data_IF_672420689001
#
_entry.id   IF_672420689001
#
_cell.length_a   1.000
_cell.length_b   1.000
_cell.length_c   1.000
_cell.angle_alpha   90.00
_cell.angle_beta   90.00
_cell.angle_gamma   90.00
#
_symmetry.space_group_name_H-M   'P 1'
#
loop_
_entity.id
_entity.type
_entity.pdbx_description
1 polymer ?
#
# COMPACT_ATOMS: atom_id res chain seq x y z
N UNK A 1 -16.86 0.57 -15.25
CA UNK A 1 -17.11 -1.18 -15.36
C UNK A 1 -17.60 -1.21 -13.40
N UNK A 2 -18.40 -2.63 -13.43
CA UNK A 2 -18.67 -2.92 -12.33
C UNK A 2 -17.78 -4.36 -11.67
N UNK A 3 -16.96 -4.51 -10.90
CA UNK A 3 -16.21 -5.48 -10.61
C UNK A 3 -16.32 -5.80 -9.13
N UNK A 4 -16.62 -7.55 -8.87
CA UNK A 4 -16.29 -7.59 -7.82
C UNK A 4 -15.64 -8.61 -7.23
N UNK A 5 -14.39 -8.12 -6.34
CA UNK A 5 -13.27 -8.93 -5.58
C UNK A 5 -13.78 -9.58 -4.26
N UNK A 6 -13.50 -11.05 -4.58
CA UNK A 6 -13.92 -12.12 -3.75
C UNK A 6 -12.48 -12.21 -3.08
N UNK A 7 -12.67 -12.80 -1.70
CA UNK A 7 -11.41 -13.79 -1.45
C UNK A 7 -11.89 -14.18 -0.11
N UNK A 8 -11.44 -15.40 0.62
CA UNK A 8 -11.45 -15.98 1.15
C UNK A 8 -12.04 -15.38 2.68
N UNK A 9 -11.27 -14.25 3.19
CA UNK A 9 -11.53 -13.40 4.50
C UNK A 9 -11.54 -12.14 3.78
N UNK A 10 -12.20 -11.00 3.73
CA UNK A 10 -12.10 -9.63 3.88
C UNK A 10 -12.24 -9.04 5.24
N UNK A 11 -11.55 -7.65 5.58
CA UNK A 11 -10.82 -7.18 6.73
C UNK A 11 -11.08 -5.88 6.15
N UNK A 12 -12.59 -5.07 6.10
CA UNK A 12 -12.57 -3.85 5.96
C UNK A 12 -11.64 -2.85 6.85
N UNK A 13 -11.51 -3.14 7.96
CA UNK A 13 -10.96 -1.57 9.08
C UNK A 13 -10.02 -2.85 10.15
N UNK A 14 -8.90 -3.58 9.39
CA UNK A 14 -8.32 -4.12 10.26
C UNK A 14 -7.65 -3.40 12.02
N UNK A 15 -7.75 -1.78 11.21
CA UNK A 15 -7.36 -1.15 12.52
C UNK A 15 -8.27 -0.92 13.69
N UNK A 16 -9.45 -1.17 13.34
CA UNK A 16 -10.72 -1.35 14.78
C UNK A 16 -10.80 -2.75 15.06
N UNK A 17 -10.83 -3.32 16.19
CA UNK A 17 -10.90 -4.49 16.40
C UNK A 17 -12.72 -4.63 16.13
N UNK A 18 -13.62 -3.91 16.76
CA UNK A 18 -15.07 -3.88 16.57
C UNK A 18 -15.71 -3.87 15.11
N UNK A 19 -14.70 -3.41 13.92
CA UNK A 19 -15.03 -3.84 12.99
C UNK A 19 -15.31 -5.17 11.84
N UNK A 20 -16.63 -5.21 11.25
CA UNK A 20 -17.20 -6.48 11.08
C UNK A 20 -15.73 -6.84 9.70
N UNK A 21 -15.47 -8.37 9.97
CA UNK A 21 -14.68 -9.00 9.02
C UNK A 21 -15.56 -10.00 8.35
N UNK A 22 -15.59 -10.07 6.77
CA UNK A 22 -16.17 -11.19 6.19
C UNK A 22 -15.94 -12.74 6.01
N UNK A 23 -15.67 -13.65 6.07
CA UNK A 23 -15.62 -14.82 5.87
C UNK A 23 -16.32 -15.13 4.39
N UNK A 24 -15.75 -15.72 3.32
CA UNK A 24 -16.00 -15.69 1.59
C UNK A 24 -16.48 -14.23 1.44
N UNK A 25 -15.92 -13.32 1.55
CA UNK A 25 -16.33 -12.13 1.33
C UNK A 25 -15.41 -11.47 0.23
N UNK A 26 -16.73 -10.37 0.03
CA UNK A 26 -16.24 -9.10 -1.17
C UNK A 26 -16.30 -7.96 -1.12
N UNK A 27 -15.69 -7.33 -2.10
CA UNK A 27 -15.71 -5.70 -2.43
C UNK A 27 -16.17 -5.77 -3.74
N UNK A 28 -17.32 -5.02 -3.91
CA UNK A 28 -18.00 -4.59 -5.38
C UNK A 28 -17.37 -2.91 -5.35
N UNK A 29 -16.97 -2.86 -6.78
CA UNK A 29 -16.18 -1.76 -7.26
C UNK A 29 -16.65 -0.80 -8.29
N UNK A 30 -17.07 0.44 -8.11
CA UNK A 30 -17.75 0.69 -9.42
C UNK A 30 -16.96 2.08 -9.67
N UNK A 31 -16.25 1.89 -10.85
CA UNK A 31 -15.11 3.00 -11.54
C UNK A 31 -13.92 3.26 -10.07
N UNK A 32 -14.13 4.38 -9.60
CA UNK A 32 -12.75 4.48 -8.24
C UNK A 32 -13.57 3.82 -7.13
N UNK A 33 -14.72 3.87 -6.92
CA UNK A 33 -15.37 3.62 -5.55
C UNK A 33 -15.72 2.79 -5.81
N UNK A 34 -16.17 2.24 -3.95
CA UNK A 34 -16.18 1.17 -3.62
C UNK A 34 -17.89 1.31 -3.54
N UNK A 35 -18.59 0.00 -4.06
CA UNK A 35 -20.03 0.38 -4.11
C UNK A 35 -21.04 -0.28 -3.20
N UNK A 36 -19.96 -1.50 -2.72
CA UNK A 36 -20.76 -2.87 -1.64
C UNK A 36 -19.41 -3.47 -0.89
N UNK A 37 -19.73 -3.85 0.15
CA UNK A 37 -18.43 -5.03 1.07
C UNK A 37 -19.38 -5.29 2.15
N UNK A 38 -19.49 -7.24 1.99
CA UNK A 38 -20.17 -8.05 2.98
C UNK A 38 -20.08 -9.46 2.31
N UNK A 39 -20.55 -10.27 2.54
CA UNK A 39 -20.30 -11.62 2.54
C UNK A 39 -20.40 -11.60 0.71
N UNK A 40 -20.12 -12.75 -0.02
CA UNK A 40 -19.52 -13.19 -1.57
C UNK A 40 -20.97 -13.44 -2.11
N UNK A 41 -22.22 -14.21 -1.21
CA UNK A 41 -22.85 -14.67 -2.08
C UNK A 41 -23.91 -13.48 -2.07
N UNK A 42 -24.38 -12.56 -1.36
CA UNK A 42 -25.20 -11.74 -1.20
C UNK A 42 -25.07 -10.87 -1.92
N UNK A 43 -23.94 -10.39 -2.33
CA UNK A 43 -22.83 -9.55 -2.92
C UNK A 43 -23.55 -9.93 -4.70
N UNK A 44 -22.69 -11.13 -4.60
CA UNK A 44 -22.87 -11.79 -6.34
C UNK A 44 -24.28 -11.58 -6.67
N UNK A 45 -25.77 -12.01 -5.62
CA UNK A 45 -26.86 -11.66 -6.36
C UNK A 45 -27.41 -10.20 -6.23
N UNK A 46 -26.95 -9.42 -5.47
CA UNK A 46 -26.99 -8.17 -5.83
C UNK A 46 -26.77 -7.35 -7.14
N UNK A 47 -25.53 -8.26 -7.74
CA UNK A 47 -24.66 -7.58 -8.97
C UNK A 47 -24.62 -8.54 -9.75
N UNK A 48 -25.49 -9.18 -10.19
CA UNK A 48 -25.25 -10.50 -11.05
C UNK A 48 -24.03 -9.85 -12.37
N UNK A 49 -24.51 -8.63 -12.92
CA UNK A 49 -23.41 -7.82 -14.30
C UNK A 49 -21.73 -7.76 -13.43
N UNK A 50 -21.87 -7.76 -12.10
CA UNK A 50 -20.38 -7.82 -12.19
C UNK A 50 -19.40 -8.50 -12.78
N UNK A 51 -18.03 -7.99 -12.74
CA UNK A 51 -17.28 -9.42 -13.63
C UNK A 51 -16.10 -9.38 -12.13
N UNK A 52 -16.43 -10.85 -12.00
CA UNK A 52 -16.03 -11.40 -10.47
C UNK A 52 -14.62 -12.01 -10.88
N UNK A 53 -13.41 -11.20 -10.25
CA UNK A 53 -12.32 -11.49 -9.84
C UNK A 53 -12.17 -12.23 -8.78
N UNK A 54 -12.16 -13.66 -8.47
CA UNK A 54 -11.62 -14.69 -7.02
C UNK A 54 -10.43 -14.52 -7.01
N UNK A 55 -10.03 -14.19 -5.66
CA UNK A 55 -8.30 -14.49 -5.18
C UNK A 55 -8.33 -15.41 -4.34
N UNK A 56 -9.12 -16.90 -4.28
CA UNK A 56 -9.01 -17.75 -3.84
C UNK A 56 -8.93 -17.52 -2.28
N UNK A 57 -7.88 -18.41 -1.47
CA UNK A 57 -7.31 -18.63 -0.15
C UNK A 57 -6.34 -17.40 0.02
N UNK A 58 -7.40 -15.85 -0.16
CA UNK A 58 -6.81 -14.72 0.17
C UNK A 58 -7.40 -13.63 1.05
N UNK A 59 -6.51 -13.29 1.85
CA UNK A 59 -6.75 -11.81 2.69
C UNK A 59 -7.20 -10.38 1.64
N UNK A 60 -8.07 -9.80 1.80
CA UNK A 60 -8.36 -8.37 1.19
C UNK A 60 -8.39 -7.79 2.25
N UNK A 61 -7.68 -6.80 1.86
CA UNK A 61 -7.39 -5.42 3.20
C UNK A 61 -7.29 -4.23 2.65
N UNK A 62 -7.99 -2.61 3.38
CA UNK A 62 -7.37 -1.41 2.91
C UNK A 62 -5.59 -1.69 2.36
N UNK A 63 -5.18 -0.68 1.71
CA UNK A 63 -4.07 -0.99 1.13
C UNK A 63 -3.17 -0.55 1.89
N UNK A 64 -1.77 -0.37 2.05
CA UNK A 64 -0.89 -0.22 3.25
C UNK A 64 -0.13 1.35 2.71
N UNK A 65 0.00 1.67 4.27
CA UNK A 65 1.22 2.86 4.07
C UNK A 65 2.37 2.55 4.07
N UNK A 66 3.39 3.41 3.55
CA UNK A 66 5.05 3.27 3.53
C UNK A 66 4.99 4.69 4.83
N UNK A 67 5.60 4.79 5.39
CA UNK A 67 6.05 5.57 6.59
C UNK A 67 7.45 5.71 6.15
N UNK A 68 8.33 5.00 5.20
CA UNK A 68 9.91 5.61 4.80
C UNK A 68 9.74 6.30 3.57
N UNK A 69 8.37 6.60 2.69
CA UNK A 69 8.67 7.15 1.67
C UNK A 69 9.75 8.23 1.04
N UNK A 70 9.93 9.27 2.10
CA UNK A 70 11.39 10.36 1.23
C UNK A 70 12.31 9.53 1.20
N UNK A 71 12.79 8.87 1.96
CA UNK A 71 13.54 8.17 1.98
C UNK A 71 14.07 7.19 1.10
N UNK A 72 13.30 6.28 0.76
CA UNK A 72 13.28 5.41 -0.44
C UNK A 72 13.19 5.96 -1.70
N UNK A 73 12.69 6.83 -1.89
CA UNK A 73 12.33 7.38 -3.11
C UNK A 73 13.40 8.84 -3.70
N UNK A 74 14.11 9.76 -2.73
CA UNK A 74 14.74 10.42 -2.30
C UNK A 74 16.29 10.29 -2.53
N UNK A 75 16.45 9.36 -1.48
CA UNK A 75 18.14 8.89 -0.94
C UNK A 75 18.29 7.64 -1.81
N UNK A 76 17.54 6.24 -1.43
CA UNK A 76 17.84 5.18 -2.29
C UNK A 76 17.67 4.93 -3.41
N UNK A 77 18.54 4.35 -4.19
CA UNK A 77 18.25 4.21 -5.59
C UNK A 77 17.53 3.12 -5.62
N UNK A 78 17.03 2.72 -6.81
CA UNK A 78 16.09 1.65 -6.95
C UNK A 78 16.48 1.44 -8.28
N UNK A 79 17.76 0.30 -8.35
CA UNK A 79 18.58 -0.24 -9.72
C UNK A 79 17.41 -0.64 -10.95
N UNK A 80 18.18 -0.29 -12.26
CA UNK A 80 17.49 -0.70 -13.67
C UNK A 80 18.04 -2.52 -14.02
N UNK A 81 16.45 -2.94 -13.87
CA UNK A 81 17.40 -4.24 -14.49
C UNK A 81 18.24 -4.67 -15.31
N UNK A 82 18.68 -3.63 -16.47
CA UNK A 82 19.41 -3.37 -17.08
C UNK A 82 21.08 -3.17 -16.75
N UNK A 83 21.38 -2.63 -15.17
CA UNK A 83 22.72 -2.15 -14.03
C UNK A 83 23.39 -3.55 -13.95
N UNK A 84 22.22 -4.81 -13.78
CA UNK A 84 23.23 -6.09 -13.54
C UNK A 84 23.75 -6.31 -11.97
N UNK A 85 23.09 -4.84 -11.14
CA UNK A 85 23.95 -4.63 -10.13
C UNK A 85 23.02 -5.44 -8.86
N UNK A 86 21.94 -5.96 -9.41
CA UNK A 86 21.00 -6.23 -8.40
C UNK A 86 19.34 -5.96 -8.85
N UNK A 87 18.54 -6.17 -7.76
CA UNK A 87 17.35 -5.46 -7.36
C UNK A 87 17.17 -5.18 -6.30
N UNK A 88 18.03 -5.06 -5.34
CA UNK A 88 17.63 -4.93 -4.18
C UNK A 88 17.94 -3.16 -3.83
N UNK A 89 17.33 -2.11 -3.49
CA UNK A 89 17.46 -0.86 -3.22
C UNK A 89 19.53 -0.72 -2.60
N UNK A 90 19.69 0.14 -3.49
CA UNK A 90 21.13 0.57 -2.62
C UNK A 90 20.59 2.14 -1.53
N UNK A 91 21.23 1.65 -0.61
CA UNK A 91 20.74 2.90 0.45
C UNK A 91 21.88 3.74 -0.14
N UNK A 92 20.91 4.77 0.09
CA UNK A 92 21.83 6.49 0.04
C UNK A 92 22.65 6.44 -1.36
N UNK A 93 21.87 5.95 -2.20
CA UNK A 93 22.77 5.82 -3.79
C UNK A 93 22.11 6.98 -4.85
N UNK A 94 21.53 7.68 -4.04
CA UNK A 94 21.26 8.92 -4.67
C UNK A 94 21.57 10.45 -3.97
N UNK A 95 21.91 10.04 -2.40
CA UNK A 95 23.41 11.10 -2.02
C UNK A 95 23.94 11.69 -2.28
N UNK A 96 24.04 13.40 -2.71
CA UNK A 96 25.33 14.00 -3.27
C UNK A 96 24.98 14.13 -4.74
N UNK A 97 23.92 13.35 -5.57
CA UNK A 97 23.64 13.54 -6.71
C UNK A 97 23.23 15.13 -7.52
N UNK A 98 23.43 15.87 -8.12
CA UNK A 98 23.09 17.68 -8.16
C UNK A 98 22.96 17.62 -10.13
N UNK A 99 21.93 18.39 -10.52
CA UNK A 99 21.86 18.19 -11.89
C UNK A 99 21.05 18.01 -12.72
N UNK A 100 20.73 18.37 -14.25
CA UNK A 100 19.74 17.21 -14.54
C UNK A 100 19.55 15.85 -14.89
N UNK A 101 20.71 15.92 -14.97
CA UNK A 101 21.18 14.26 -15.38
C UNK A 101 20.40 13.41 -14.38
N UNK A 102 20.83 13.59 -13.43
CA UNK A 102 20.54 13.59 -11.86
C UNK A 102 19.27 13.47 -11.53
N UNK A 103 18.49 14.20 -11.69
CA UNK A 103 16.94 14.59 -11.93
C UNK A 103 16.57 13.73 -12.26
N UNK A 104 16.81 13.42 -13.62
CA UNK A 104 16.14 12.42 -14.41
C UNK A 104 16.64 11.15 -14.27
N UNK A 105 17.81 10.67 -13.16
CA UNK A 105 17.68 9.11 -12.93
C UNK A 105 17.09 9.42 -11.32
N UNK A 106 16.91 10.35 -10.70
CA UNK A 106 15.90 10.05 -9.39
C UNK A 106 14.72 9.81 -9.93
N UNK A 107 14.22 10.91 -10.77
CA UNK A 107 12.87 10.30 -11.26
C UNK A 107 12.46 8.88 -11.85
N UNK A 108 13.43 8.12 -12.77
CA UNK A 108 13.55 7.09 -12.93
C UNK A 108 13.71 6.03 -11.56
N UNK A 109 14.35 6.39 -11.08
CA UNK A 109 14.28 5.80 -9.43
C UNK A 109 12.96 5.36 -9.26
N UNK A 110 13.35 6.68 -8.69
CA UNK A 110 11.53 7.15 -8.01
C UNK A 110 10.69 5.90 -8.82
N UNK A 111 10.27 6.01 -9.94
CA UNK A 111 9.23 4.94 -10.51
C UNK A 111 9.62 4.11 -9.94
N UNK A 112 10.65 3.12 -10.28
CA UNK A 112 11.15 1.77 -9.72
C UNK A 112 10.52 1.44 -8.65
N UNK A 113 11.06 2.00 -7.60
CA UNK A 113 10.62 2.08 -6.24
C UNK A 113 9.38 2.25 -5.69
N UNK A 114 8.36 3.25 -6.37
CA UNK A 114 6.65 2.72 -6.40
C UNK A 114 6.27 1.65 -6.93
N UNK A 115 6.66 1.13 -7.98
CA UNK A 115 6.59 0.33 -8.71
C UNK A 115 6.64 -0.77 -7.68
N UNK A 116 7.67 -1.03 -7.07
CA UNK A 116 8.18 -2.37 -6.51
C UNK A 116 6.91 -1.72 -4.93
N UNK A 117 6.53 -0.88 -4.05
CA UNK A 117 6.10 -0.32 -3.20
C UNK A 117 4.57 -0.88 -3.92
N UNK A 118 4.09 -0.84 -5.33
CA UNK A 118 2.64 -1.18 -5.39
C UNK A 118 2.47 -2.73 -5.21
N UNK A 119 3.69 -3.61 -5.45
CA UNK A 119 4.01 -5.02 -5.30
C UNK A 119 4.44 -5.48 -3.65
N UNK A 120 3.81 -4.32 -2.97
CA UNK A 120 3.78 -4.68 -1.38
C UNK A 120 2.51 -4.27 -0.90
N UNK A 121 1.49 -4.23 -1.76
CA UNK A 121 0.10 -3.25 -1.45
C UNK A 121 -0.04 -2.30 -1.06
N UNK A 122 0.80 -1.17 -1.10
CA UNK A 122 1.13 -0.04 -1.18
C UNK A 122 0.11 0.65 -1.42
N UNK A 123 -0.78 1.49 -1.01
CA UNK A 123 -1.17 2.50 -1.34
C UNK A 123 -1.28 4.28 -0.96
N UNK A 124 -0.64 4.52 -0.12
CA UNK A 124 -0.75 5.49 0.43
C UNK A 124 1.03 5.93 0.97
N UNK A 125 2.14 6.92 0.63
CA UNK A 125 3.72 6.85 1.03
C UNK A 125 3.67 7.99 1.92
N UNK A 126 4.56 8.12 2.35
CA UNK A 126 5.01 9.45 3.31
C UNK A 126 6.02 10.64 2.39
N UNK A 127 5.79 11.56 2.45
CA UNK A 127 6.38 12.71 2.15
C UNK A 127 6.79 13.60 3.50
N UNK A 128 7.13 14.77 3.43
CA UNK A 128 7.23 15.31 1.78
C UNK A 128 8.32 15.05 1.05
N UNK A 129 7.86 15.28 -0.42
CA UNK A 129 8.93 14.80 -1.73
C UNK A 129 9.83 16.45 -1.87
N UNK A 130 10.87 16.82 -1.95
CA UNK A 130 11.77 17.65 -2.41
C UNK A 130 11.91 17.82 -3.83
N UNK A 131 12.18 16.62 -4.43
CA UNK A 131 12.89 16.46 -6.18
C UNK A 131 11.95 16.53 -6.62
N UNK A 132 11.89 17.45 -7.79
CA UNK A 132 10.91 17.47 -8.59
C UNK A 132 10.27 16.61 -9.82
N UNK A 133 11.52 15.86 -9.77
CA UNK A 133 11.00 14.60 -10.98
C UNK A 133 10.45 13.54 -9.84
N UNK A 134 11.07 13.52 -8.77
CA UNK A 134 9.92 12.72 -7.40
C UNK A 134 8.54 12.96 -7.56
N UNK A 135 8.62 14.33 -7.15
CA UNK A 135 7.01 14.75 -6.99
C UNK A 135 6.38 14.38 -8.31
N UNK A 136 6.89 14.47 -9.43
CA UNK A 136 6.04 14.22 -10.57
C UNK A 136 5.57 12.31 -10.51
N UNK A 137 6.59 11.63 -9.83
CA UNK A 137 6.72 10.43 -10.11
C UNK A 137 5.25 9.54 -9.46
N UNK A 138 5.58 10.38 -8.48
CA UNK A 138 4.63 10.21 -6.98
C UNK A 138 3.06 10.76 -7.52
N UNK A 139 2.85 11.46 -8.05
CA UNK A 139 1.82 12.66 -8.66
C UNK A 139 1.12 11.53 -9.68
N UNK A 140 2.11 10.91 -10.50
CA UNK A 140 1.71 9.90 -11.63
C UNK A 140 0.96 8.66 -11.01
N UNK A 141 1.74 8.02 -9.79
CA UNK A 141 1.26 6.73 -9.31
C UNK A 141 0.05 6.51 -8.96
N UNK A 142 -0.63 7.80 -9.00
CA UNK A 142 -1.98 8.22 -7.97
C UNK A 142 -1.87 7.47 -6.76
N UNK A 143 -0.97 7.15 -5.96
CA UNK A 143 -0.44 6.76 -4.25
C UNK A 143 -1.38 7.83 -3.49
N UNK A 144 -2.05 7.68 -2.70
CA UNK A 144 -1.57 9.23 -1.85
C UNK A 144 -0.40 9.36 -0.84
N UNK A 145 -0.52 10.79 -0.75
CA UNK A 145 0.42 11.24 -0.88
C UNK A 145 0.64 11.52 0.84
N UNK A 146 0.86 11.13 2.26
CA UNK A 146 0.82 11.46 3.53
C UNK A 146 1.70 13.15 4.07
N UNK A 147 1.20 13.49 4.56
CA UNK A 147 2.20 14.25 5.40
C UNK A 147 3.43 13.52 6.14
N UNK A 148 4.45 14.01 6.08
CA UNK A 148 5.46 13.43 6.74
C UNK A 148 5.77 13.54 7.91
N UNK A 149 5.94 11.91 9.01
CA UNK A 149 5.71 12.32 10.09
C UNK A 149 7.15 12.51 10.70
N UNK A 150 7.98 13.68 10.76
CA UNK A 150 8.57 13.97 11.47
C UNK A 150 8.07 13.42 13.10
N UNK A 151 9.15 12.78 13.79
CA UNK A 151 9.14 12.42 15.42
C UNK A 151 8.62 13.91 15.75
N UNK A 152 7.91 14.42 15.92
CA UNK A 152 7.37 15.57 16.75
C UNK A 152 6.09 15.46 16.93
N UNK A 153 5.24 15.62 18.33
CA UNK A 153 4.52 16.09 18.83
C UNK A 153 3.80 17.06 18.30
N UNK A 154 3.05 17.66 17.94
CA UNK A 154 2.35 18.67 17.45
C UNK A 154 0.55 18.18 16.86
N UNK A 155 -0.37 18.44 17.71
CA UNK A 155 -1.59 18.14 17.36
C UNK A 155 -1.85 19.19 16.47
N UNK A 156 -2.22 18.51 15.44
CA UNK A 156 -3.27 19.36 13.91
C UNK A 156 -4.95 18.38 14.36
N UNK A 157 -5.59 19.83 14.71
CA UNK A 157 -7.05 19.20 14.49
C UNK A 157 -7.71 19.80 13.56
N UNK A 158 -8.24 18.76 12.71
CA UNK A 158 -8.99 18.61 11.92
C UNK A 158 -9.64 16.95 11.21
N UNK A 159 -10.57 16.64 12.36
CA UNK A 159 -11.70 15.58 11.32
C UNK A 159 -11.37 14.27 11.08
N UNK A 160 -10.45 13.10 11.67
CA UNK A 160 -10.62 11.85 11.50
C UNK A 160 -10.12 11.29 12.86
N UNK A 161 -10.84 10.22 13.53
CA UNK A 161 -10.24 9.87 14.46
C UNK A 161 -8.65 9.75 15.07
N UNK A 162 -8.10 10.61 16.05
CA UNK A 162 -7.07 10.39 16.58
C UNK A 162 -7.01 8.74 17.34
N UNK A 163 -6.11 7.72 17.21
CA UNK A 163 -5.55 7.22 17.83
C UNK A 163 -4.21 7.15 18.17
N UNK A 164 -3.84 7.71 19.38
CA UNK A 164 -2.35 8.23 20.01
C UNK A 164 -2.29 6.71 20.53
N UNK A 165 -0.57 6.53 19.75
CA UNK A 165 0.20 5.53 20.43
C UNK A 165 1.63 5.52 20.30
N UNK A 166 2.50 6.60 20.13
CA UNK A 166 3.83 6.95 20.23
C UNK A 166 4.79 5.59 20.99
N UNK A 167 4.84 4.71 20.30
CA UNK A 167 6.18 3.56 20.45
C UNK A 167 7.12 4.12 20.08
N UNK A 168 7.99 4.60 20.85
CA UNK A 168 9.16 4.94 20.52
C UNK A 168 10.04 3.85 19.99
N UNK A 169 10.41 3.88 19.05
CA UNK A 169 11.78 2.90 18.39
C UNK A 169 12.93 3.23 18.77
N UNK A 170 13.50 3.10 19.91
CA UNK A 170 14.86 3.57 20.41
C UNK A 170 15.83 2.82 19.83
N UNK A 171 17.09 3.13 18.76
CA UNK A 171 18.04 2.90 18.91
C UNK A 171 18.35 1.18 18.11
N UNK A 172 17.92 1.05 17.20
CA UNK A 172 18.17 -0.65 15.79
C UNK A 172 18.59 -0.27 15.08
N UNK A 173 19.64 -0.04 14.52
CA UNK A 173 20.29 0.18 13.08
C UNK A 173 19.25 0.38 11.54
N UNK A 174 19.03 1.10 11.18
CA UNK A 174 18.19 2.29 9.77
C UNK A 174 17.92 0.76 9.33
N UNK A 175 16.65 -0.11 9.03
CA UNK A 175 16.67 -1.22 8.27
C UNK A 175 16.64 -0.74 6.53
N UNK A 176 17.29 -1.24 6.28
CA UNK A 176 18.28 -1.21 4.46
C UNK A 176 17.20 -2.80 4.00
N UNK A 177 17.04 -2.39 2.66
CA UNK A 177 16.61 -3.38 1.57
C UNK A 177 14.98 -3.53 1.59
N UNK A 178 15.10 -4.87 1.32
CA UNK A 178 13.25 -4.80 1.10
C UNK A 178 12.29 -4.95 1.98
N UNK A 179 12.84 -5.76 3.21
CA UNK A 179 12.19 -4.85 4.40
C UNK A 179 11.73 -3.64 4.77
N UNK A 180 11.66 -2.50 4.28
CA UNK A 180 11.85 -1.14 4.12
C UNK A 180 10.34 -0.89 3.10
N UNK A 181 9.92 -1.74 1.96
CA UNK A 181 9.68 -2.02 1.04
C UNK A 181 8.17 -2.46 1.53
N UNK A 182 8.05 -3.15 2.11
CA UNK A 182 6.96 -4.44 2.61
C UNK A 182 6.80 -3.41 4.33
N UNK A 183 6.05 -2.87 4.35
CA UNK A 183 5.31 -2.20 5.56
C UNK A 183 4.75 -3.95 6.77
N UNK A 184 4.54 -4.77 5.93
CA UNK A 184 4.14 -5.73 7.15
C UNK A 184 5.41 -6.62 7.32
N UNK A 185 6.32 -6.41 6.69
CA UNK A 185 7.49 -7.22 7.50
C UNK A 185 8.15 -6.83 8.77
N UNK A 186 7.77 -5.16 9.29
CA UNK A 186 8.19 -4.38 10.32
C UNK A 186 7.01 -4.02 11.32
N UNK A 187 5.69 -4.22 10.62
CA UNK A 187 4.59 -3.54 11.25
C UNK A 187 2.88 -4.53 11.43
N UNK A 188 2.72 -4.90 12.55
CA UNK A 188 0.84 -5.56 12.12
C UNK A 188 0.35 -5.05 11.37
N UNK A 189 -0.47 -5.56 10.74
CA UNK A 189 -1.25 -4.97 10.00
C UNK A 189 -2.37 -3.96 10.26
N UNK A 190 -2.98 -3.79 11.51
CA UNK A 190 -3.81 -2.94 11.96
C UNK A 190 -2.68 -1.36 12.03
N UNK A 191 -1.21 -1.86 12.16
CA UNK A 191 -0.50 -0.46 12.17
C UNK A 191 0.01 -0.05 10.37
N UNK A 192 -0.02 -1.07 9.84
CA UNK A 192 0.22 -0.73 8.50
C UNK A 192 -0.66 -0.58 7.49
N UNK A 193 -2.22 -0.81 7.52
CA UNK A 193 -2.91 -0.19 6.60
C UNK A 193 -2.97 1.37 6.81
N UNK A 194 -3.91 1.66 4.93
CA UNK A 194 -4.20 3.23 4.98
C UNK A 194 -5.66 3.03 5.05
N UNK A 195 -6.35 3.61 5.75
CA UNK A 195 -7.43 3.76 5.64
C UNK A 195 -8.49 2.43 6.06
N UNK A 196 -9.92 2.66 4.96
CA UNK A 196 -10.52 1.21 5.34
C UNK A 196 -11.20 1.27 3.92
N UNK A 197 -11.88 0.20 3.85
CA UNK A 197 -12.40 -0.07 2.50
C UNK A 197 -14.30 0.39 2.75
N UNK A 198 -14.52 1.18 2.64
CA UNK A 198 -15.83 1.62 3.06
C UNK A 198 -16.81 1.98 1.21
N UNK A 199 -18.48 2.01 1.39
CA UNK A 199 -19.10 2.02 1.13
C UNK A 199 -19.03 3.97 0.92
N UNK A 200 -19.32 3.70 -0.53
CA UNK A 200 -18.88 5.34 -0.95
C UNK A 200 -16.78 5.97 -1.14
N UNK A 201 -16.43 5.06 -0.38
CA UNK A 201 -15.14 5.23 -0.46
C UNK A 201 -14.07 5.09 -1.38
N UNK A 202 -12.67 5.78 -1.95
CA UNK A 202 -11.78 5.45 -2.86
C UNK A 202 -11.77 3.69 -2.84
N UNK A 203 -11.90 3.36 -3.76
CA UNK A 203 -11.66 2.07 -4.11
C UNK A 203 -9.99 1.46 -3.80
N UNK A 204 -9.39 1.89 -2.86
CA UNK A 204 -7.59 1.78 -2.41
C UNK A 204 -7.99 0.37 -1.81
N UNK A 205 -7.04 -0.74 -2.19
CA UNK A 205 -7.38 -1.91 -1.14
C UNK A 205 -6.49 -2.84 -1.72
N UNK A 206 -5.69 -3.82 -0.90
CA UNK A 206 -4.79 -5.01 -1.27
C UNK A 206 -5.14 -6.42 -1.37
N UNK A 207 -4.94 -7.51 -1.61
CA UNK A 207 -4.89 -8.61 -1.78
C UNK A 207 -3.32 -9.63 -1.49
N UNK A 208 -3.20 -10.39 -0.20
CA UNK A 208 -2.60 -10.70 -0.07
C UNK A 208 -2.80 -12.62 0.09
N UNK A 209 -1.25 -13.18 -0.11
CA UNK A 209 -1.58 -15.29 0.48
C UNK A 209 -2.16 -14.73 1.93
N UNK A 210 -2.87 -15.74 2.41
CA UNK A 210 -2.77 -16.04 4.02
C UNK A 210 -1.77 -16.65 4.59
N UNK A 211 -1.44 -16.23 6.14
CA UNK A 211 -0.41 -16.45 6.70
C UNK A 211 -1.25 -17.70 7.32
N UNK A 212 -0.43 -18.81 8.22
CA UNK A 212 -0.51 -19.75 8.89
C UNK A 212 -1.83 -20.27 8.96
N UNK A 213 -2.37 -21.74 10.10
CA UNK A 213 -3.35 -22.22 9.73
C UNK A 213 -4.60 -21.75 9.52
N UNK A 214 -4.74 -20.44 10.60
CA UNK A 214 -5.92 -19.61 10.78
C UNK A 214 -6.28 -19.08 9.18
N UNK A 215 -5.28 -18.49 8.56
CA UNK A 215 -5.81 -17.95 6.89
C UNK A 215 -6.04 -16.24 7.35
N UNK A 216 -6.19 -16.06 8.58
CA UNK A 216 -6.81 -14.42 9.34
C UNK A 216 -6.04 -13.26 8.94
N UNK A 217 -4.26 -13.81 8.37
CA UNK A 217 -3.61 -12.89 8.77
C UNK A 217 -2.91 -12.52 7.24
N UNK A 218 -2.41 -11.71 6.73
CA UNK A 218 -1.33 -11.52 5.78
C UNK A 218 -0.13 -11.73 5.62
N UNK A 219 0.27 -12.34 4.72
CA UNK A 219 1.82 -12.80 4.89
C UNK A 219 2.68 -11.56 4.12
N UNK A 220 3.26 -11.84 4.96
CA UNK A 220 4.86 -10.30 4.46
C UNK A 220 5.19 -11.16 3.17
N UNK A 221 5.68 -9.86 1.88
CA UNK A 221 5.66 -10.45 1.21
C UNK A 221 4.76 -11.06 0.06
N UNK A 222 3.59 -11.12 0.56
CA UNK A 222 2.32 -12.42 0.18
C UNK A 222 1.64 -11.17 -0.97
N UNK A 223 1.75 -10.22 -0.75
CA UNK A 223 0.70 -9.22 -1.67
C UNK A 223 0.75 -9.97 -3.33
N UNK A 224 -0.74 -10.15 -3.49
CA UNK A 224 -1.14 -10.94 -4.90
C UNK A 224 -1.46 -9.75 -5.80
N UNK A 225 -2.05 -8.49 -4.95
CA UNK A 225 -2.73 -7.82 -6.04
C UNK A 225 -2.90 -6.00 -5.51
N UNK A 226 -2.55 -5.27 -6.02
CA UNK A 226 -3.08 -4.31 -5.01
C UNK A 226 -4.05 -3.48 -6.25
N UNK A 227 -5.25 -2.93 -5.94
CA UNK A 227 -5.89 -1.98 -6.13
C UNK A 227 -5.92 -0.37 -5.77
N UNK A 228 -5.77 0.28 -7.00
CA UNK A 228 -6.18 2.05 -6.68
C UNK A 228 -6.79 2.57 -7.51
N UNK A 229 -7.67 3.76 -6.83
CA UNK A 229 -8.56 4.53 -7.44
C UNK A 229 -9.79 3.17 -8.17
N UNK A 230 -9.83 1.66 -7.80
CA UNK A 230 -10.70 0.74 -8.80
C UNK A 230 -9.97 0.21 -9.81
N UNK A 231 -8.55 0.32 -10.08
CA UNK A 231 -7.81 0.09 -10.74
C UNK A 231 -6.60 -1.07 -9.93
N UNK A 232 -6.79 -2.24 -10.87
CA UNK A 232 -5.56 -3.08 -10.86
C UNK A 232 -4.30 -2.66 -11.33
N UNK A 233 -3.61 -2.45 -10.50
CA UNK A 233 -2.22 -1.73 -10.65
C UNK A 233 -0.90 -2.60 -10.72
N UNK A 234 -1.42 -3.83 -9.98
CA UNK A 234 -0.32 -4.83 -9.17
C UNK A 234 -0.39 -6.11 -9.34
N UNK A 235 -0.72 -7.72 -10.45
CA UNK A 235 -1.02 -8.35 -9.77
C UNK A 235 0.29 -9.29 -10.03
N UNK A 236 0.41 -10.09 -8.95
CA UNK A 236 1.49 -11.26 -9.62
C UNK A 236 0.97 -12.34 -9.95
N UNK A 237 2.04 -12.92 -10.94
CA UNK A 237 1.83 -14.17 -11.77
C UNK A 237 2.40 -14.84 -11.69
#
# INVERSE_FOLDING_TARGET
>A
VLTLHRAALVLPDPADPAAPSFADGAVVVRGERVEAVGPYAELAAAHPEARVRDWGAAVLTPGLRNPHGQRLLERDYHPDPREEIGVEPVADGLVGSGGSADEARCGASARRGLQRMLGFGVTAVAGPFERASVRTAVARSGLVVLPGGGVSGGVASGGAGALGGAGALDGAGTPVGAEVLDPLAGLPLARAVYGRVTVGGRADFAVFAAAGESGAEPLPGGCLATVLGGRLVYRRR
#
